data_IF_431064758839
#
_entry.id   IF_431064758839
#
_cell.length_a   1.000
_cell.length_b   1.000
_cell.length_c   1.000
_cell.angle_alpha   90.00
_cell.angle_beta   90.00
_cell.angle_gamma   90.00
#
_symmetry.space_group_name_H-M   'P 1'
#
loop_
_entity.id
_entity.type
_entity.pdbx_description
1 polymer ?
#
# COMPACT_ATOMS: atom_id res chain seq x y z
N UNK A 1 10.61 13.08 1.58
CA UNK A 1 11.45 12.84 0.39
C UNK A 1 12.35 12.20 0.77
N UNK A 2 12.75 10.55 0.94
CA UNK A 2 14.33 10.30 1.56
C UNK A 2 14.91 9.39 0.07
N UNK A 3 15.64 10.54 -1.11
CA UNK A 3 16.12 9.69 -1.62
C UNK A 3 17.64 9.19 -1.46
N UNK A 4 17.36 7.66 -1.45
CA UNK A 4 18.50 7.31 -1.21
C UNK A 4 19.08 6.40 -2.81
N UNK A 5 20.05 6.76 -3.04
CA UNK A 5 20.83 6.84 -4.60
C UNK A 5 20.44 5.82 -5.48
N UNK A 6 20.70 6.30 -6.65
CA UNK A 6 19.36 5.41 -7.62
C UNK A 6 19.56 4.24 -7.64
N UNK A 7 20.64 3.67 -7.69
CA UNK A 7 21.15 1.29 -6.92
C UNK A 7 20.06 1.03 -6.22
N UNK A 8 19.90 1.56 -5.15
CA UNK A 8 19.09 0.66 -3.96
C UNK A 8 17.50 0.81 -4.28
N UNK A 9 16.80 1.95 -4.77
CA UNK A 9 15.58 1.94 -5.20
C UNK A 9 14.58 1.11 -6.12
N UNK A 10 15.44 0.37 -6.77
CA UNK A 10 14.92 -0.24 -8.02
C UNK A 10 14.16 -1.33 -8.08
N UNK A 11 14.90 -1.94 -6.79
CA UNK A 11 14.38 -3.05 -6.31
C UNK A 11 13.35 -3.02 -5.69
N UNK A 12 12.96 -1.68 -4.75
CA UNK A 12 11.81 -1.86 -3.52
C UNK A 12 10.46 -2.04 -4.43
N UNK A 13 9.17 -2.67 -4.07
CA UNK A 13 8.33 -1.89 -4.07
C UNK A 13 7.01 -1.02 -4.02
N UNK A 14 8.03 0.21 -3.72
CA UNK A 14 7.70 1.77 -3.91
C UNK A 14 7.95 2.49 -5.10
N UNK A 15 6.74 3.39 -5.70
CA UNK A 15 6.80 3.71 -6.55
C UNK A 15 8.26 5.00 -6.87
N UNK A 16 8.98 4.93 -7.68
CA UNK A 16 10.13 5.78 -7.70
C UNK A 16 10.25 6.97 -8.34
N UNK A 17 10.23 8.58 -7.59
CA UNK A 17 10.22 9.24 -8.40
C UNK A 17 11.41 10.00 -8.74
N UNK A 18 11.78 9.19 -9.79
CA UNK A 18 12.95 9.35 -10.99
C UNK A 18 13.61 11.27 -10.80
N UNK A 19 12.57 11.86 -11.10
CA UNK A 19 13.25 13.41 -11.54
C UNK A 19 11.74 14.33 -11.20
N UNK A 20 12.26 15.42 -10.80
CA UNK A 20 11.21 16.28 -10.57
C UNK A 20 11.38 18.13 -11.37
N UNK A 21 10.87 18.20 -12.25
CA UNK A 21 11.18 19.49 -13.47
C UNK A 21 11.56 20.59 -12.74
N UNK A 22 12.32 21.21 -12.79
CA UNK A 22 13.16 22.40 -12.49
C UNK A 22 11.89 23.46 -12.67
N UNK A 23 11.26 24.06 -11.98
CA UNK A 23 10.03 25.40 -12.07
C UNK A 23 11.24 26.28 -12.35
N UNK A 24 10.95 27.03 -13.82
CA UNK A 24 11.73 28.40 -14.63
C UNK A 24 12.03 29.40 -13.40
N UNK A 25 10.92 29.89 -12.21
CA UNK A 25 11.41 30.97 -11.49
C UNK A 25 10.37 30.59 -10.36
N UNK A 26 11.14 30.98 -8.96
CA UNK A 26 9.67 30.72 -7.58
C UNK A 26 8.75 31.34 -7.80
N UNK A 27 8.78 32.54 -8.08
CA UNK A 27 6.70 33.41 -8.40
C UNK A 27 6.30 32.52 -9.29
N UNK A 28 6.85 31.52 -10.45
CA UNK A 28 5.76 30.96 -11.02
C UNK A 28 5.29 29.38 -10.37
N UNK A 29 5.98 29.31 -9.18
CA UNK A 29 6.04 27.72 -9.07
C UNK A 29 4.52 27.30 -7.89
N UNK A 30 3.68 27.26 -9.19
CA UNK A 30 2.18 26.74 -8.67
C UNK A 30 2.18 25.23 -8.50
N UNK A 31 2.94 24.37 -10.05
CA UNK A 31 2.89 23.27 -10.15
C UNK A 31 4.10 22.30 -9.77
N UNK A 32 3.99 21.20 -9.97
CA UNK A 32 5.42 20.47 -9.30
C UNK A 32 4.81 19.22 -10.23
N UNK A 33 5.82 18.95 -11.32
CA UNK A 33 6.31 17.91 -11.87
C UNK A 33 7.06 16.71 -11.95
N UNK A 34 6.58 15.48 -11.10
CA UNK A 34 7.83 14.43 -10.94
C UNK A 34 7.54 13.43 -11.95
N UNK A 35 8.45 12.88 -12.25
CA UNK A 35 8.87 11.81 -13.37
C UNK A 35 8.85 10.73 -12.56
N UNK A 36 7.90 9.66 -12.65
CA UNK A 36 8.31 8.29 -12.18
C UNK A 36 8.66 7.35 -13.46
N UNK A 37 8.45 6.56 -13.01
CA UNK A 37 8.47 5.03 -14.04
C UNK A 37 7.12 5.16 -14.64
N UNK A 38 7.31 4.66 -15.97
CA UNK A 38 6.12 4.42 -16.13
C UNK A 38 5.45 2.80 -16.17
N UNK A 39 4.02 3.05 -15.55
CA UNK A 39 3.46 1.93 -14.97
C UNK A 39 2.00 2.10 -15.85
N UNK A 40 1.81 0.86 -16.56
CA UNK A 40 0.35 1.02 -17.67
C UNK A 40 -0.67 0.87 -16.95
N UNK A 41 -0.88 0.34 -15.74
CA UNK A 41 -2.30 -0.07 -14.97
C UNK A 41 -1.68 0.46 -13.52
N UNK A 42 -3.00 0.48 -13.22
CA UNK A 42 -3.69 -0.01 -11.68
C UNK A 42 -3.63 -1.64 -11.61
N UNK A 43 -3.77 -2.01 -9.88
CA UNK A 43 -4.52 -3.65 -9.97
C UNK A 43 -6.01 -3.70 -10.35
N UNK A 44 -6.52 -2.29 -9.61
CA UNK A 44 -8.15 -2.14 -9.98
C UNK A 44 -8.52 -2.27 -11.13
N UNK A 45 -7.91 -1.73 -12.19
CA UNK A 45 -8.33 -1.93 -13.49
C UNK A 45 -7.95 -3.42 -14.25
N UNK A 46 -6.85 -4.18 -13.32
CA UNK A 46 -6.70 -5.56 -13.97
C UNK A 46 -7.54 -6.99 -12.69
N UNK A 47 -8.04 -6.69 -12.15
CA UNK A 47 -9.53 -6.98 -11.19
C UNK A 47 -10.51 -6.99 -11.59
N UNK A 48 -10.66 -5.75 -12.52
CA UNK A 48 -12.51 -5.55 -13.21
C UNK A 48 -11.94 -5.76 -14.70
N UNK A 49 -10.80 -6.05 -15.29
CA UNK A 49 -11.05 -6.21 -16.39
C UNK A 49 -11.24 -7.85 -17.13
N UNK A 50 -11.52 -8.44 -18.15
CA UNK A 50 -11.89 -9.54 -18.60
C UNK A 50 -10.60 -10.16 -18.41
N UNK A 51 -9.47 -10.00 -18.46
CA UNK A 51 -8.15 -10.43 -18.51
C UNK A 51 -7.99 -11.55 -17.26
N UNK A 52 -7.89 -12.91 -17.81
CA UNK A 52 -7.88 -14.06 -17.27
C UNK A 52 -6.40 -13.90 -15.57
N UNK A 53 -6.77 -14.09 -14.71
CA UNK A 53 -5.58 -13.90 -13.55
C UNK A 53 -6.04 -15.17 -12.72
N UNK A 54 -4.88 -15.60 -13.35
CA UNK A 54 -4.14 -17.36 -13.11
C UNK A 54 -3.98 -17.06 -11.21
N UNK A 55 -3.61 -18.39 -10.93
CA UNK A 55 -3.26 -18.58 -9.16
C UNK A 55 -1.84 -18.01 -9.18
N UNK A 56 -1.17 -17.95 -9.99
CA UNK A 56 0.04 -17.65 -10.34
C UNK A 56 0.09 -15.89 -9.88
N UNK A 57 -0.40 -15.28 -10.92
CA UNK A 57 -0.86 -13.90 -10.65
C UNK A 57 -1.01 -13.23 -9.20
N UNK A 58 -2.31 -14.19 -8.79
CA UNK A 58 -2.94 -13.61 -7.29
C UNK A 58 -1.45 -14.17 -6.18
N UNK A 59 -0.68 -14.99 -6.26
CA UNK A 59 0.34 -15.10 -5.80
C UNK A 59 1.40 -14.04 -5.48
N UNK A 60 1.89 -13.97 -7.03
CA UNK A 60 2.85 -12.87 -7.17
C UNK A 60 2.63 -11.49 -6.93
N UNK A 61 1.08 -10.97 -6.89
CA UNK A 61 1.15 -9.90 -6.99
C UNK A 61 0.83 -9.58 -5.07
N UNK A 62 0.17 -10.35 -4.04
CA UNK A 62 0.42 -10.30 -2.88
C UNK A 62 1.42 -10.18 -2.58
N UNK A 63 2.44 -11.80 -3.04
CA UNK A 63 3.78 -11.35 -2.25
C UNK A 63 4.74 -9.96 -2.63
N UNK A 64 4.20 -9.34 -3.79
CA UNK A 64 4.51 -8.04 -4.23
C UNK A 64 4.14 -6.75 -3.32
N UNK A 65 3.16 -6.98 -3.06
CA UNK A 65 2.21 -5.96 -2.09
C UNK A 65 2.92 -6.25 -0.35
N UNK A 66 2.75 -7.01 -0.03
CA UNK A 66 3.71 -7.44 1.54
C UNK A 66 5.03 -7.05 1.45
N UNK A 67 5.92 -7.46 0.26
CA UNK A 67 7.21 -7.20 0.59
C UNK A 67 7.14 -5.61 -0.15
N UNK A 68 6.68 -4.67 -0.39
CA UNK A 68 6.67 -3.40 -0.06
C UNK A 68 6.03 -2.82 1.23
N UNK A 69 5.26 -3.31 1.38
CA UNK A 69 4.95 -3.14 2.85
C UNK A 69 5.72 -3.27 3.89
N UNK A 70 6.62 -4.51 4.24
CA UNK A 70 7.35 -4.76 4.86
C UNK A 70 8.82 -3.64 5.34
N UNK A 71 9.13 -2.90 3.70
CA UNK A 71 9.91 -2.11 3.39
C UNK A 71 9.63 -1.04 4.82
N UNK A 72 8.02 -0.20 3.81
CA UNK A 72 7.81 0.42 4.83
C UNK A 72 7.43 0.92 6.02
N UNK A 73 6.51 -0.49 6.43
CA UNK A 73 6.56 -1.02 7.99
C UNK A 73 8.30 -1.02 9.06
N UNK A 74 9.05 -1.32 7.89
CA UNK A 74 10.42 -1.13 8.83
C UNK A 74 11.04 0.45 8.82
N UNK A 75 10.32 0.77 8.10
CA UNK A 75 10.55 2.39 7.69
C UNK A 75 9.50 3.31 8.42
N UNK A 76 8.84 2.64 9.68
CA UNK A 76 7.91 3.08 10.56
C UNK A 76 6.68 3.97 9.67
N UNK A 77 7.01 3.75 8.28
CA UNK A 77 5.56 4.24 7.48
C UNK A 77 4.43 3.82 7.55
N UNK A 78 3.69 4.15 7.55
CA UNK A 78 1.79 3.88 7.63
C UNK A 78 1.17 4.16 6.58
N UNK A 79 0.78 3.23 5.39
CA UNK A 79 0.31 3.74 4.49
C UNK A 79 -1.22 4.08 4.53
N UNK A 80 -1.88 3.46 5.40
CA UNK A 80 -3.57 4.10 5.78
C UNK A 80 -4.21 3.80 4.97
N UNK A 81 -4.09 3.84 2.75
CA UNK A 81 -4.71 3.90 1.67
C UNK A 81 -4.73 2.85 0.92
N UNK A 82 -4.29 1.55 1.34
CA UNK A 82 -3.82 0.31 0.36
C UNK A 82 -5.12 0.08 0.07
N UNK A 83 -5.12 0.36 -1.60
CA UNK A 83 -6.36 -0.02 -2.52
C UNK A 83 -5.91 -0.52 -3.40
N UNK A 84 -6.49 -1.23 -4.50
CA UNK A 84 -6.31 -1.82 -5.70
C UNK A 84 -6.03 -0.52 -6.74
N UNK A 85 -5.97 0.38 -7.13
CA UNK A 85 -6.13 1.87 -7.06
C UNK A 85 -4.57 2.59 -7.35
N UNK A 86 -3.95 1.83 -5.71
CA UNK A 86 -3.14 2.95 -5.29
C UNK A 86 -1.41 1.41 -5.75
N UNK A 87 -2.32 1.08 -5.96
CA UNK A 87 -1.00 -0.51 -6.58
C UNK A 87 -0.64 -0.45 -7.86
N UNK A 88 0.28 0.19 -8.57
CA UNK A 88 0.26 0.33 -9.92
C UNK A 88 0.86 -1.38 -10.25
N UNK A 89 0.88 -1.54 -11.66
CA UNK A 89 0.88 -2.66 -12.19
C UNK A 89 1.71 -2.33 -13.78
N UNK A 90 2.26 -2.58 -14.17
CA UNK A 90 3.25 -2.26 -15.49
C UNK A 90 3.01 -4.05 -16.51
N UNK A 91 3.18 -4.35 -17.49
CA UNK A 91 3.15 -5.30 -18.31
C UNK A 91 3.76 -6.86 -18.02
N UNK A 92 4.89 -6.59 -17.36
CA UNK A 92 5.77 -7.57 -17.11
C UNK A 92 4.87 -7.90 -15.46
N UNK A 93 4.00 -7.60 -14.90
CA UNK A 93 3.39 -8.13 -13.55
C UNK A 93 4.17 -7.50 -12.51
N UNK A 94 5.42 -6.28 -12.44
CA UNK A 94 5.71 -5.67 -11.35
C UNK A 94 4.89 -5.03 -10.88
N UNK A 95 4.33 -4.87 -9.55
CA UNK A 95 3.82 -4.20 -8.89
C UNK A 95 4.62 -3.15 -7.77
N UNK A 96 3.65 -1.48 -7.92
CA UNK A 96 4.56 -0.55 -7.19
C UNK A 96 3.88 -0.20 -6.34
N UNK A 97 3.89 0.11 -5.03
CA UNK A 97 3.22 1.52 -4.07
C UNK A 97 3.04 2.37 -4.46
N UNK A 98 1.49 3.15 -4.95
CA UNK A 98 1.86 4.53 -4.65
C UNK A 98 1.18 5.61 -4.25
N UNK A 99 0.42 6.54 -4.37
CA UNK A 99 0.20 7.83 -3.55
C UNK A 99 -0.14 7.61 -1.77
N UNK A 100 1.51 8.21 -1.52
CA UNK A 100 1.31 8.58 0.06
C UNK A 100 0.68 9.56 0.62
N UNK A 101 -0.23 10.62 0.24
CA UNK A 101 -0.86 11.53 0.05
C UNK A 101 -1.46 11.59 1.78
N UNK A 102 -2.02 9.65 1.52
CA UNK A 102 -2.57 9.76 3.29
C UNK A 102 -1.24 8.85 4.40
N UNK A 103 -0.21 8.78 3.82
CA UNK A 103 0.94 8.47 5.06
C UNK A 103 1.30 8.98 5.97
N UNK A 104 1.64 7.72 6.73
CA UNK A 104 2.31 8.85 8.15
C UNK A 104 3.06 7.96 8.98
N UNK A 105 4.06 8.68 9.66
CA UNK A 105 5.19 8.16 10.52
C UNK A 105 4.20 7.85 11.52
N UNK A 106 4.62 6.58 12.02
CA UNK A 106 4.51 5.06 13.37
C UNK A 106 4.57 6.56 14.57
N UNK A 107 3.20 7.13 15.32
CA UNK A 107 3.43 7.45 16.53
C UNK A 107 3.67 6.73 17.73
N UNK A 108 4.64 5.76 18.78
CA UNK A 108 5.26 5.12 19.43
C UNK A 108 4.27 5.70 20.98
N UNK A 109 3.67 6.99 20.52
CA UNK A 109 3.13 7.75 22.07
C UNK A 109 1.65 7.18 21.57
N UNK A 110 1.15 6.40 22.30
CA UNK A 110 -0.30 5.61 22.62
C UNK A 110 -1.45 7.09 22.77
N UNK A 111 -0.97 7.87 23.84
CA UNK A 111 -1.42 8.98 24.33
C UNK A 111 -2.32 9.98 23.22
N UNK A 112 -1.14 10.16 22.01
CA UNK A 112 -1.30 11.02 21.14
C UNK A 112 -2.16 10.66 19.72
N UNK A 113 -3.30 11.77 19.78
CA UNK A 113 -4.21 10.99 18.27
C UNK A 113 -3.67 10.82 17.49
N UNK A 114 -3.89 9.90 16.36
CA UNK A 114 -3.46 10.00 14.77
C UNK A 114 -5.04 10.32 14.22
N UNK A 115 -4.99 10.91 13.16
CA UNK A 115 -6.03 11.91 12.14
C UNK A 115 -6.61 10.73 11.68
N UNK A 116 -8.50 11.02 11.64
CA UNK A 116 -8.72 10.31 10.93
C UNK A 116 -9.28 10.67 9.51
N UNK A 117 -8.90 10.48 8.63
CA UNK A 117 -8.97 11.31 7.39
C UNK A 117 -10.64 10.33 6.31
N UNK A 118 -10.93 11.03 5.89
CA UNK A 118 -12.38 10.41 5.22
C UNK A 118 -11.88 10.06 3.77
N UNK A 119 -11.76 8.91 3.20
CA UNK A 119 -11.35 8.43 2.00
C UNK A 119 -12.26 7.36 1.39
N UNK A 120 -12.04 6.32 0.53
CA UNK A 120 -12.41 4.84 0.40
C UNK A 120 -12.75 4.21 1.81
N UNK A 121 -13.85 3.43 1.78
CA UNK A 121 -14.35 2.86 3.13
C UNK A 121 -13.96 1.09 2.84
N UNK A 122 -13.86 0.71 1.64
CA UNK A 122 -14.05 -1.09 1.14
C UNK A 122 -13.00 -1.61 1.92
N UNK A 123 -11.79 -0.55 1.92
CA UNK A 123 -10.42 -1.21 2.64
C UNK A 123 -10.00 -0.63 3.85
N UNK A 124 -10.63 -0.11 5.01
CA UNK A 124 -10.78 0.03 6.01
C UNK A 124 -10.76 -0.63 6.89
N UNK A 125 -9.80 -0.54 8.22
CA UNK A 125 -9.83 -1.53 9.24
C UNK A 125 -10.90 -1.26 10.10
N UNK A 126 -11.16 -2.24 10.87
CA UNK A 126 -12.71 -2.37 11.83
C UNK A 126 -11.81 -1.34 12.51
N UNK A 127 -10.72 -0.86 13.30
CA UNK A 127 -10.77 -0.05 14.28
C UNK A 127 -10.88 1.13 13.65
N UNK A 128 -10.60 1.50 12.37
CA UNK A 128 -10.68 2.78 12.16
C UNK A 128 -12.13 3.17 11.63
N UNK A 129 -12.83 2.35 11.68
CA UNK A 129 -14.20 2.48 11.01
C UNK A 129 -15.08 2.48 12.86
N UNK A 130 -14.34 1.75 13.64
CA UNK A 130 -15.05 2.49 15.22
C UNK A 130 -14.36 3.38 16.12
N UNK A 131 -13.85 4.33 15.04
CA UNK A 131 -13.22 5.57 16.11
C UNK A 131 -12.04 5.29 16.95
N UNK A 132 -11.05 4.23 16.70
CA UNK A 132 -9.59 4.26 17.46
C UNK A 132 -9.09 5.24 17.05
N UNK A 133 -8.76 5.82 18.22
CA UNK A 133 -7.36 7.20 18.16
C UNK A 133 -6.07 7.36 18.16
N UNK A 134 -5.68 6.04 18.22
CA UNK A 134 -4.76 5.09 17.76
C UNK A 134 -3.97 4.30 17.12
N UNK A 135 -3.97 4.02 16.12
CA UNK A 135 -3.62 2.47 15.44
C UNK A 135 -1.93 2.92 14.78
N UNK A 136 -1.77 1.37 13.92
CA UNK A 136 -0.52 1.09 13.75
C UNK A 136 -0.44 0.63 12.52
N UNK A 137 0.40 -0.16 11.70
CA UNK A 137 0.64 -0.86 10.69
C UNK A 137 -0.23 -2.31 10.69
N UNK A 138 -0.93 -2.40 11.56
CA UNK A 138 -1.96 -3.45 11.37
C UNK A 138 -3.30 -3.20 9.93
N UNK A 139 -3.57 -2.09 10.01
CA UNK A 139 -4.42 -1.14 9.39
C UNK A 139 -3.93 -1.62 7.95
N UNK A 140 -2.87 -1.52 7.23
CA UNK A 140 -2.54 -2.01 6.28
C UNK A 140 -2.39 -3.24 5.97
N UNK A 141 -2.26 -4.32 6.79
CA UNK A 141 -2.49 -5.98 6.56
C UNK A 141 -3.78 -6.24 6.11
N UNK A 142 -4.98 -5.51 6.97
CA UNK A 142 -6.08 -5.48 7.11
C UNK A 142 -6.37 -5.27 5.07
N UNK A 143 -6.03 -3.69 4.80
CA UNK A 143 -6.52 -3.79 3.43
C UNK A 143 -5.88 -4.30 1.94
N UNK A 144 -4.79 -4.98 2.52
CA UNK A 144 -4.67 -6.36 2.13
C UNK A 144 -5.16 -7.60 1.79
N UNK A 145 -5.54 -7.66 3.25
CA UNK A 145 -6.73 -8.95 3.36
C UNK A 145 -7.91 -8.79 2.51
N UNK A 146 -8.54 -7.57 2.26
CA UNK A 146 -9.46 -7.28 1.71
C UNK A 146 -8.95 -7.42 -0.46
N UNK A 147 -7.68 -6.87 -0.59
CA UNK A 147 -7.58 -7.16 -1.42
C UNK A 147 -7.26 -8.24 -2.01
N UNK A 148 -6.43 -9.51 -1.19
CA UNK A 148 -6.48 -10.52 -1.83
C UNK A 148 -7.92 -11.24 -1.80
N UNK A 149 -9.14 -11.37 -1.03
CA UNK A 149 -10.27 -11.27 -1.37
C UNK A 149 -10.86 -10.96 -2.43
N UNK A 150 -10.73 -9.81 -2.75
CA UNK A 150 -11.23 -9.49 -4.45
C UNK A 150 -10.32 -10.23 -5.50
N UNK A 151 -8.77 -10.18 -5.58
CA UNK A 151 -8.05 -11.12 -6.22
C UNK A 151 -8.64 -12.51 -6.26
N UNK A 152 -9.10 -12.98 -5.44
CA UNK A 152 -9.64 -14.32 -5.52
C UNK A 152 -11.06 -14.62 -6.41
N UNK A 153 -12.14 -13.70 -5.89
CA UNK A 153 -13.29 -12.94 -6.03
C UNK A 153 -13.65 -12.42 -7.39
N UNK A 154 -12.36 -11.55 -7.81
CA UNK A 154 -12.96 -10.65 -8.86
C UNK A 154 -14.02 -9.54 -8.79
N UNK A 155 -14.12 -9.15 -6.96
CA UNK A 155 -15.28 -8.46 -6.62
C UNK A 155 -15.07 -8.03 -5.34
N UNK A 156 -14.65 -6.29 -5.24
CA UNK A 156 -14.93 -6.12 -3.80
C UNK A 156 -15.36 -6.99 -2.52
N UNK A 157 -14.30 -7.16 -2.19
CA UNK A 157 -15.29 -7.95 -0.87
C UNK A 157 -16.05 -7.72 0.52
N UNK A 158 -15.82 -6.14 0.75
CA UNK A 158 -16.95 -5.65 1.51
C UNK A 158 -17.00 -4.26 0.74
N UNK A 159 -18.52 -3.76 0.30
CA UNK A 159 -18.83 -3.30 -0.52
C UNK A 159 -19.83 -2.79 0.05
N UNK A 160 -19.64 -1.47 0.74
CA UNK A 160 -20.83 -0.27 1.44
C UNK A 160 -21.01 0.94 1.20
N UNK A 161 -21.98 1.48 1.77
CA UNK A 161 -21.79 3.00 1.33
C UNK A 161 -21.38 4.02 2.62
N UNK A 162 -21.51 2.95 3.88
CA UNK A 162 -21.31 3.90 4.92
C UNK A 162 -20.32 3.04 5.70
N UNK A 163 -19.70 4.02 6.54
CA UNK A 163 -18.71 3.20 7.39
C UNK A 163 -19.32 2.28 8.30
N UNK A 164 -20.61 2.11 8.93
CA UNK A 164 -21.82 1.48 9.75
C UNK A 164 -21.65 0.29 8.53
N UNK A 165 -22.49 0.43 7.50
CA UNK A 165 -22.31 -0.42 6.90
C UNK A 165 -21.55 -1.33 6.19
N UNK A 166 -20.88 -0.28 6.70
CA UNK A 166 -19.08 -1.27 6.38
C UNK A 166 -18.99 -2.43 7.37
N UNK A 167 -18.88 -1.93 8.79
CA UNK A 167 -18.50 -2.71 9.58
C UNK A 167 -19.84 -3.83 9.83
N UNK A 168 -21.19 -3.52 9.29
CA UNK A 168 -21.93 -4.87 9.34
C UNK A 168 -21.28 -6.09 8.18
N UNK A 169 -21.19 -5.16 7.25
CA UNK A 169 -20.74 -6.38 6.14
C UNK A 169 -19.36 -7.10 6.54
N UNK A 170 -18.56 -6.39 7.07
CA UNK A 170 -17.26 -7.10 7.99
C UNK A 170 -18.19 -8.34 9.36
N UNK A 171 -18.83 -7.60 9.93
CA UNK A 171 -19.69 -8.45 10.96
C UNK A 171 -20.02 -9.91 10.28
N UNK A 172 -21.17 -9.59 9.34
CA UNK A 172 -21.75 -10.83 8.39
C UNK A 172 -20.51 -11.99 8.05
N UNK A 173 -19.69 -11.15 8.47
CA UNK A 173 -18.32 -12.57 7.19
C UNK A 173 -17.70 -13.07 8.77
N UNK A 174 -17.29 -12.38 9.63
CA UNK A 174 -16.10 -12.46 10.72
C UNK A 174 -16.90 -12.87 11.49
N UNK A 175 -18.04 -12.66 11.84
CA UNK A 175 -19.07 -13.12 12.92
C UNK A 175 -18.95 -11.69 13.80
N UNK A 176 -19.99 -11.44 15.21
CA UNK A 176 -19.86 -10.39 16.06
C UNK A 176 -18.80 -10.66 16.38
N UNK A 177 -17.59 -9.47 17.02
CA UNK A 177 -16.66 -9.28 17.75
C UNK A 177 -16.63 -9.31 19.23
N UNK A 178 -15.94 -9.59 20.06
CA UNK A 178 -15.97 -9.85 21.10
C UNK A 178 -15.38 -8.41 22.13
N UNK A 179 -15.44 -8.06 22.48
CA UNK A 179 -15.30 -7.11 23.56
C UNK A 179 -13.60 -6.69 23.62
N UNK A 180 -12.93 -7.89 23.68
CA UNK A 180 -11.74 -8.16 23.45
C UNK A 180 -10.76 -7.43 21.87
N UNK A 181 -11.90 -8.22 21.10
CA UNK A 181 -11.64 -7.95 19.83
C UNK A 181 -11.40 -6.71 19.53
N UNK A 182 -12.66 -5.68 20.35
CA UNK A 182 -12.89 -4.27 20.12
C UNK A 182 -12.06 -3.42 20.82
N UNK A 183 -11.15 -3.88 21.66
CA UNK A 183 -9.99 -2.94 22.53
C UNK A 183 -9.73 -1.73 22.15
N UNK A 184 -9.59 -1.37 20.93
CA UNK A 184 -9.54 0.05 20.40
C UNK A 184 -10.70 1.20 20.08
N UNK A 185 -11.60 0.41 20.02
CA UNK A 185 -12.79 1.34 19.68
C UNK A 185 -13.75 2.06 20.55
N UNK A 186 -14.07 3.01 20.24
CA UNK A 186 -14.84 4.09 20.94
C UNK A 186 -16.27 3.61 21.58
N UNK A 187 -16.70 4.08 22.52
CA UNK A 187 -17.15 3.71 23.60
C UNK A 187 -19.19 3.54 22.26
N UNK A 188 -19.46 4.47 21.76
CA UNK A 188 -20.41 4.17 20.96
C UNK A 188 -19.71 3.30 20.13
N UNK A 189 -19.30 2.97 19.31
CA UNK A 189 -19.03 1.72 18.46
C UNK A 189 -19.33 0.37 19.32
N UNK A 190 -18.61 0.30 20.50
CA UNK A 190 -18.84 -0.39 21.32
C UNK A 190 -20.44 -0.85 21.60
N UNK A 191 -20.94 -0.09 21.66
CA UNK A 191 -22.47 0.00 22.30
C UNK A 191 -23.42 -0.37 20.87
N UNK A 192 -23.19 -0.06 20.24
CA UNK A 192 -23.61 0.00 18.89
C UNK A 192 -23.48 -1.65 18.47
N UNK A 193 -22.19 -2.33 18.68
CA UNK A 193 -22.28 -3.52 18.01
C UNK A 193 -22.50 -4.64 18.66
N UNK A 194 -22.76 -4.42 20.46
CA UNK A 194 -23.12 -5.10 21.00
C UNK A 194 -24.47 -5.43 21.84
N UNK A 195 -25.47 -4.46 20.91
CA UNK A 195 -26.50 -3.94 21.13
C UNK A 195 -27.43 -4.85 20.03
N UNK A 196 -26.70 -5.11 18.84
CA UNK A 196 -27.09 -6.14 18.08
C UNK A 196 -27.00 -7.90 18.58
N UNK A 197 -27.97 -8.31 16.95
CA UNK A 197 -28.02 -10.01 17.39
C UNK A 197 -26.73 -10.48 17.28
N UNK A 198 -26.16 -11.68 18.02
CA UNK A 198 -25.24 -12.24 17.92
C UNK A 198 -24.83 -12.69 16.61
N UNK A 199 -24.71 -12.67 15.59
CA UNK A 199 -24.10 -13.48 14.85
C UNK A 199 -22.99 -14.73 14.51
N UNK A 200 -22.33 -15.94 14.00
CA UNK A 200 -21.72 -16.77 14.03
C UNK A 200 -21.08 -16.29 13.23
N UNK A 201 -19.47 -16.33 12.89
CA UNK A 201 -18.34 -15.67 11.86
C UNK A 201 -19.19 -17.26 10.13
N UNK A 202 -18.77 -16.70 9.27
CA UNK A 202 -19.10 -17.27 8.07
C UNK A 202 -18.02 -17.60 7.31
N UNK A 203 -17.05 -18.02 7.88
CA UNK A 203 -15.85 -17.78 7.62
C UNK A 203 -15.92 -18.98 5.59
N UNK A 204 -17.10 -20.48 6.01
CA UNK A 204 -16.79 -21.47 4.43
C UNK A 204 -17.08 -20.68 2.90
N UNK A 205 -17.50 -19.16 3.81
CA UNK A 205 -18.00 -18.13 2.08
C UNK A 205 -16.87 -17.92 1.93
N UNK A 206 -15.41 -17.59 2.20
CA UNK A 206 -14.28 -17.34 1.89
C UNK A 206 -13.61 -18.68 0.80
N UNK A 207 -14.22 -19.77 1.24
CA UNK A 207 -14.03 -21.19 0.07
C UNK A 207 -14.81 -20.50 -1.52
N UNK A 208 -15.81 -20.09 -1.29
CA UNK A 208 -16.77 -19.82 -2.43
C UNK A 208 -16.17 -18.59 -3.75
N UNK A 209 -15.35 -17.61 -2.93
CA UNK A 209 -15.10 -16.67 -3.83
C UNK A 209 -14.48 -16.59 -5.35
N UNK A 210 -13.60 -17.77 -5.01
CA UNK A 210 -13.49 -18.73 -6.86
C UNK A 210 -13.05 -19.79 -6.62
N UNK A 211 -12.21 -19.98 -7.50
CA UNK A 211 -11.30 -21.17 -8.10
C UNK A 211 -10.33 -21.44 -7.27
N UNK A 212 -9.62 -19.98 -7.19
CA UNK A 212 -7.72 -20.07 -6.21
C UNK A 212 -8.19 -19.61 -4.65
N UNK A 213 -9.29 -20.02 -4.50
CA UNK A 213 -9.65 -19.83 -2.84
C UNK A 213 -9.32 -21.32 -2.54
N UNK A 214 -8.44 -21.69 -2.17
CA UNK A 214 -7.34 -22.89 -2.05
C UNK A 214 -7.47 -22.92 0.08
N UNK A 215 -7.36 -24.05 0.68
CA UNK A 215 -7.14 -24.05 1.76
C UNK A 215 -6.03 -22.88 2.01
N UNK A 216 -4.73 -23.05 1.71
CA UNK A 216 -3.75 -22.30 2.11
C UNK A 216 -4.16 -20.83 1.97
N UNK A 217 -4.96 -20.45 0.67
CA UNK A 217 -5.28 -19.45 0.65
C UNK A 217 -5.85 -18.71 1.03
N UNK A 218 -7.25 -19.65 2.15
CA UNK A 218 -8.15 -19.20 2.64
C UNK A 218 -7.61 -18.37 4.44
N UNK A 219 -6.63 -19.85 4.47
CA UNK A 219 -6.16 -19.78 5.74
C UNK A 219 -5.57 -18.21 6.08
N UNK A 220 -4.52 -17.85 4.92
CA UNK A 220 -3.67 -16.60 5.15
C UNK A 220 -4.21 -15.63 5.11
N UNK A 221 -5.76 -15.42 4.44
CA UNK A 221 -6.48 -14.39 4.45
C UNK A 221 -7.33 -14.45 5.70
N UNK A 222 -7.76 -15.49 6.29
CA UNK A 222 -8.54 -15.24 7.68
C UNK A 222 -7.34 -14.84 8.58
N UNK A 223 -6.27 -14.86 8.75
CA UNK A 223 -5.11 -14.63 9.36
C UNK A 223 -5.44 -12.56 9.33
N UNK A 224 -4.93 -12.39 8.30
CA UNK A 224 -5.50 -10.82 7.84
C UNK A 224 -6.68 -10.25 8.35
N UNK A 225 -7.67 -10.87 8.18
CA UNK A 225 -8.94 -10.83 8.28
C UNK A 225 -9.38 -11.10 9.20
N UNK A 226 -8.72 -10.27 11.13
CA UNK A 226 -9.21 -10.16 12.00
C UNK A 226 -9.33 -8.92 12.61
N UNK A 227 -10.55 -9.02 13.40
CA UNK A 227 -11.16 -7.25 14.48
C UNK A 227 -9.73 -6.72 15.09
N UNK A 228 -9.56 -7.35 16.13
CA UNK A 228 -8.37 -7.19 17.19
C UNK A 228 -6.75 -7.16 16.10
N UNK A 229 -6.58 -5.99 16.04
CA UNK A 229 -5.71 -5.51 15.36
C UNK A 229 -4.21 -6.05 15.99
N UNK A 230 -4.44 -6.47 17.12
CA UNK A 230 -2.57 -7.12 18.00
C UNK A 230 -3.22 -8.89 17.77
N UNK A 231 -3.98 -9.16 17.32
CA UNK A 231 -4.40 -10.48 16.67
C UNK A 231 -3.68 -10.91 15.25
N UNK A 232 -4.18 -9.85 14.42
CA UNK A 232 -3.97 -9.67 13.23
C UNK A 232 -2.23 -10.08 12.93
N UNK A 233 -1.79 -10.67 12.02
CA UNK A 233 -0.82 -11.06 11.23
C UNK A 233 -0.45 -9.72 10.75
N UNK A 234 1.01 -9.74 11.15
CA UNK A 234 2.07 -8.65 10.40
C UNK A 234 2.59 -8.99 9.14
N UNK A 235 3.22 -8.09 8.56
CA UNK A 235 3.23 -8.07 7.40
C UNK A 235 4.35 -9.31 7.10
N UNK A 236 5.42 -9.76 7.95
CA UNK A 236 6.49 -10.88 8.09
C UNK A 236 6.09 -11.99 8.49
N UNK A 237 4.75 -11.99 9.21
CA UNK A 237 3.96 -13.36 9.29
C UNK A 237 2.89 -13.66 8.17
N UNK A 238 2.32 -12.94 7.48
CA UNK A 238 1.97 -13.02 6.18
C UNK A 238 2.54 -13.72 4.86
N UNK A 239 4.05 -13.08 4.96
CA UNK A 239 5.15 -13.23 4.36
C UNK A 239 6.03 -14.45 4.38
N UNK A 240 6.06 -15.21 5.72
CA UNK A 240 6.49 -16.33 5.89
C UNK A 240 5.52 -17.50 5.95
N UNK A 241 4.18 -16.99 5.47
CA UNK A 241 3.10 -18.10 5.83
C UNK A 241 3.42 -19.27 3.84
N UNK A 242 2.90 -20.39 3.79
CA UNK A 242 3.04 -20.98 2.95
C UNK A 242 2.74 -20.89 1.87
N UNK A 243 0.92 -20.47 1.67
CA UNK A 243 0.29 -19.72 0.09
C UNK A 243 1.58 -19.18 -0.34
N UNK A 244 2.72 -18.40 -0.03
CA UNK A 244 3.52 -16.97 -0.39
C UNK A 244 4.80 -18.21 -1.18
N UNK A 245 4.94 -19.21 -0.93
CA UNK A 245 6.45 -19.92 -1.33
C UNK A 245 6.53 -19.69 -2.93
N UNK A 246 5.40 -20.44 -3.20
CA UNK A 246 5.32 -20.45 -5.05
C UNK A 246 5.68 -19.11 -5.34
N UNK A 247 4.67 -17.64 -4.97
CA UNK A 247 4.81 -16.97 -5.34
C UNK A 247 5.91 -15.63 -5.20
N UNK A 248 6.82 -16.07 -4.11
CA UNK A 248 8.03 -15.63 -3.60
C UNK A 248 9.30 -16.22 -4.51
N UNK A 249 9.49 -17.64 -5.04
CA UNK A 249 9.94 -18.32 -5.61
C UNK A 249 9.98 -17.80 -7.19
N UNK A 250 8.83 -17.41 -7.87
CA UNK A 250 8.33 -17.35 -9.21
C UNK A 250 8.66 -16.06 -9.27
N UNK A 251 8.63 -14.99 -8.69
CA UNK A 251 9.38 -13.77 -8.57
C UNK A 251 10.83 -13.58 -8.49
N UNK A 252 11.24 -14.08 -7.64
CA UNK A 252 12.57 -14.36 -7.35
C UNK A 252 13.10 -15.08 -8.58
N UNK A 253 12.95 -15.69 -9.59
CA UNK A 253 12.93 -17.19 -10.83
C UNK A 253 13.05 -16.24 -12.02
N UNK A 254 12.14 -15.40 -12.36
CA UNK A 254 11.66 -14.83 -14.02
C UNK A 254 11.38 -13.43 -13.72
N UNK A 255 11.17 -12.55 -12.53
CA UNK A 255 10.63 -11.20 -12.31
C UNK A 255 11.57 -10.17 -11.47
N UNK A 256 11.93 -10.65 -10.39
CA UNK A 256 13.19 -9.51 -9.76
C UNK A 256 14.39 -9.14 -10.37
N UNK A 257 14.51 -8.17 -10.34
CA UNK A 257 15.66 -7.43 -10.41
C UNK A 257 16.59 -7.82 -9.56
N UNK A 258 16.66 -7.88 -8.49
CA UNK A 258 17.53 -8.16 -7.44
C UNK A 258 18.31 -9.47 -7.63
N UNK A 259 17.75 -10.70 -8.27
CA UNK A 259 18.21 -11.73 -8.28
C UNK A 259 19.12 -11.66 -9.70
N UNK A 260 20.46 -12.41 -9.96
CA UNK A 260 21.24 -12.33 -11.38
C UNK A 260 21.33 -13.20 -12.39
N UNK A 261 21.49 -13.49 -13.57
CA UNK A 261 22.00 -14.56 -14.07
C UNK A 261 23.07 -15.01 -14.15
N UNK A 262 23.72 -15.98 -13.20
CA UNK A 262 24.89 -16.56 -13.43
C UNK A 262 25.67 -16.37 -14.81
N UNK A 263 26.81 -16.97 -14.99
CA UNK A 263 26.91 -17.32 -16.73
C UNK A 263 27.42 -18.70 -16.89
N UNK A 264 26.89 -19.41 -15.85
CA UNK A 264 27.17 -21.02 -15.69
C UNK A 264 25.18 -20.85 -16.38
N UNK A 265 24.61 -20.18 -16.46
CA UNK A 265 23.12 -20.19 -16.83
C UNK A 265 22.21 -20.72 -15.54
N UNK A 266 22.72 -20.99 -14.76
CA UNK A 266 21.46 -20.74 -13.40
C UNK A 266 21.31 -19.49 -12.79
N UNK A 267 20.39 -19.28 -11.89
CA UNK A 267 20.05 -17.95 -11.15
C UNK A 267 20.64 -18.13 -10.09
N UNK A 268 21.12 -16.47 -9.81
CA UNK A 268 22.23 -16.61 -8.74
C UNK A 268 20.75 -15.54 -7.67
N UNK A 269 20.60 -15.92 -6.48
CA UNK A 269 19.66 -15.42 -5.55
C UNK A 269 20.09 -14.58 -4.86
N UNK A 270 19.25 -13.20 -4.75
CA UNK A 270 19.23 -12.28 -3.56
C UNK A 270 19.75 -13.05 -1.74
N UNK A 271 20.30 -12.69 -1.29
CA UNK A 271 20.46 -13.26 0.11
C UNK A 271 19.36 -12.39 1.37
N UNK A 272 19.09 -11.47 0.22
CA UNK A 272 17.89 -10.81 1.11
C UNK A 272 16.70 -10.48 0.00
N UNK A 273 16.00 -11.34 0.13
CA UNK A 273 15.17 -11.77 -0.94
C UNK A 273 13.45 -10.67 -0.64
N UNK A 274 13.76 -9.82 0.62
CA UNK A 274 12.55 -8.85 1.42
C UNK A 274 13.12 -7.91 2.48
N UNK A 275 13.81 -6.93 1.53
CA UNK A 275 14.81 -5.97 2.23
C UNK A 275 14.00 -5.01 3.06
N UNK A 276 14.50 -4.86 4.13
CA UNK A 276 13.66 -3.52 4.88
C UNK A 276 14.35 -1.87 4.88
N UNK A 277 14.00 -1.30 5.31
CA UNK A 277 14.79 0.08 5.26
C UNK A 277 16.19 -0.02 6.45
N UNK A 278 16.90 0.83 6.05
CA UNK A 278 17.86 1.16 6.59
C UNK A 278 17.97 1.91 7.57
N UNK A 279 17.11 2.77 8.31
CA UNK A 279 16.51 3.87 9.19
C UNK A 279 15.10 3.91 9.16
N UNK A 280 14.78 4.47 10.04
CA UNK A 280 13.31 5.34 9.91
C UNK A 280 13.04 6.31 9.37
N UNK A 281 11.70 6.42 8.54
CA UNK A 281 11.72 7.69 8.01
C UNK A 281 11.26 8.95 8.89
N UNK A 282 12.53 9.99 8.68
CA UNK A 282 12.25 11.31 9.05
C UNK A 282 11.28 12.13 8.31
N UNK A 283 10.21 12.64 9.51
CA UNK A 283 9.00 13.24 9.30
C UNK A 283 9.20 15.04 9.30
N UNK A 284 10.54 15.03 9.78
CA UNK A 284 11.09 16.63 10.40
C UNK A 284 10.83 17.57 9.35
N UNK A 285 11.41 17.35 7.84
CA UNK A 285 10.98 18.05 6.82
C UNK A 285 9.34 18.46 7.06
N UNK A 286 8.23 17.77 7.34
CA UNK A 286 6.99 18.20 7.18
C UNK A 286 6.93 18.45 8.65
N UNK A 287 6.85 18.51 9.66
CA UNK A 287 6.71 18.84 11.08
C UNK A 287 7.06 20.25 11.27
N UNK A 288 8.18 20.88 10.45
CA UNK A 288 8.99 22.20 10.26
C UNK A 288 7.62 23.37 9.22
N UNK A 289 7.25 22.55 8.57
CA UNK A 289 6.59 23.64 7.80
C UNK A 289 5.37 24.19 8.28
N UNK A 290 5.72 25.43 8.61
CA UNK A 290 4.05 26.11 9.16
C UNK A 290 3.46 27.27 8.21
N UNK A 291 3.90 27.10 6.81
CA UNK A 291 2.89 28.31 5.84
C UNK A 291 3.35 27.57 4.42
N UNK A 292 2.91 27.85 3.45
CA UNK A 292 2.49 27.98 2.00
C UNK A 292 4.36 28.25 1.47
N UNK A 293 4.43 29.69 2.13
CA UNK A 293 5.50 30.48 1.25
C UNK A 293 6.78 29.36 1.41
N UNK A 294 6.69 28.53 3.01
CA UNK A 294 8.00 28.21 3.47
C UNK A 294 7.79 26.93 2.74
N UNK A 295 6.61 26.17 2.47
CA UNK A 295 6.71 24.88 1.62
C UNK A 295 7.16 25.05 0.11
N UNK A 296 6.49 26.55 0.12
CA UNK A 296 7.07 26.37 -1.75
C UNK A 296 8.76 26.74 -1.75
N UNK A 297 9.53 27.84 -0.80
CA UNK A 297 10.74 27.97 -0.83
C UNK A 297 11.42 26.92 -0.26
N UNK A 298 11.20 26.09 0.33
CA UNK A 298 11.56 24.73 0.48
C UNK A 298 11.78 23.62 -0.42
N UNK A 299 10.57 23.57 -1.11
CA UNK A 299 10.68 22.59 -2.43
C UNK A 299 11.82 23.42 -3.17
N UNK A 300 11.73 24.35 -3.87
CA UNK A 300 12.37 25.17 -4.96
C UNK A 300 13.93 24.65 -4.97
N UNK A 301 14.13 25.04 -3.17
CA UNK A 301 15.72 24.67 -3.06
C UNK A 301 16.01 22.97 -3.25
N UNK A 302 15.06 22.53 -2.40
CA UNK A 302 15.27 21.16 -3.21
C UNK A 302 15.30 20.93 -4.23
N UNK A 303 14.29 21.25 -5.19
CA UNK A 303 14.15 20.69 -6.75
C UNK A 303 15.76 21.24 -6.87
N UNK A 304 16.22 22.50 -6.66
CA UNK A 304 17.51 23.00 -7.45
C UNK A 304 19.06 22.22 -7.06
N UNK A 305 18.63 22.08 -5.56
CA UNK A 305 19.84 21.29 -5.32
C UNK A 305 20.14 20.37 -5.59
N UNK A 306 19.11 19.44 -5.96
CA UNK A 306 19.13 17.89 -6.36
C UNK A 306 19.32 17.76 -8.19
N UNK A 307 18.61 18.95 -8.74
CA UNK A 307 18.87 18.97 -10.17
C UNK A 307 20.48 18.42 -10.36
N UNK A 308 20.89 17.23 -10.95
CA UNK A 308 22.05 16.34 -10.67
C UNK A 308 23.03 17.14 -11.25
N UNK A 309 24.36 17.21 -10.48
CA UNK A 309 25.74 18.20 -11.43
C UNK A 309 26.24 17.77 -12.43
N UNK A 310 26.18 16.90 -13.27
CA UNK A 310 26.19 15.68 -14.17
C UNK A 310 24.80 16.03 -15.24
N UNK A 311 23.99 16.31 -15.22
CA UNK A 311 22.89 16.04 -16.24
C UNK A 311 22.22 17.75 -16.48
N UNK A 312 21.81 17.59 -17.67
CA UNK A 312 20.94 19.14 -17.97
C UNK A 312 19.72 18.97 -17.37
N UNK A 313 19.17 20.08 -16.32
CA UNK A 313 17.62 20.24 -15.94
C UNK A 313 16.90 19.83 -16.97
N UNK A 314 15.52 18.52 -16.77
CA UNK A 314 14.33 18.78 -17.80
C UNK A 314 13.50 20.29 -16.67
N UNK A 315 12.79 20.75 -17.96
CA UNK A 315 12.59 21.66 -18.21
C UNK A 315 11.43 21.69 -19.11
N UNK A 316 9.96 22.16 -18.72
CA UNK A 316 9.00 21.91 -19.76
C UNK A 316 9.31 23.38 -21.22
N UNK A 317 9.05 22.80 -21.91
CA UNK A 317 9.56 23.38 -23.16
C UNK A 317 8.00 24.11 -23.79
N UNK A 318 8.07 25.66 -23.38
CA UNK A 318 6.46 26.11 -23.41
C UNK A 318 5.82 26.22 -24.66
N UNK A 319 7.12 26.13 -25.84
CA UNK A 319 7.17 26.59 -27.27
C UNK A 319 6.86 25.30 -27.70
N UNK A 320 6.91 24.06 -27.75
CA UNK A 320 6.99 23.11 -28.39
C UNK A 320 5.35 22.77 -28.18
N UNK A 321 5.27 22.31 -30.15
CA UNK A 321 3.72 21.72 -30.12
C UNK A 321 3.19 21.02 -29.67
N UNK A 322 3.51 20.19 -28.58
CA UNK A 322 3.48 19.18 -27.73
C UNK A 322 2.54 19.91 -26.27
N UNK A 323 3.22 20.89 -25.81
CA UNK A 323 2.74 21.70 -24.53
C UNK A 323 1.25 22.28 -24.77
N UNK A 324 0.61 23.09 -26.18
CA UNK A 324 -0.25 23.15 -26.18
C UNK A 324 -1.50 21.71 -25.53
N UNK A 325 -1.72 20.70 -26.06
CA UNK A 325 -1.87 19.48 -25.29
C UNK A 325 -1.79 18.74 -24.05
N UNK A 326 -0.83 19.51 -23.60
CA UNK A 326 0.15 19.11 -22.12
C UNK A 326 -1.18 20.15 -20.84
N UNK A 327 -1.15 21.60 -21.25
CA UNK A 327 -1.64 22.26 -20.27
C UNK A 327 -3.39 22.19 -20.33
N UNK A 328 -3.76 21.41 -21.05
CA UNK A 328 -5.54 21.28 -20.91
C UNK A 328 -6.37 20.17 -19.84
#
# INVERSE_FOLDING_TARGET
MHYEGNASNEYLKVLSALDILQPPHIDFFQEIYVITELMQSDLHKIIVSPQHLTADHVKVFLYQILRGLKYLHSARIIHRDIKPGNLLVNSNCVLKICDFGLARVEEPDESKHMTQEVVTQYYRAPELLMGAKHYMQAVDVWSVGCIFGELLGRRILFQAQSPIQQLERITDLLGTPSVEDMKYACEGAVTHMLSRPQKPAALPALYTLGNHATHDAVHLLTKMLIFNPDKRYTVVNALDHPYLDEGRMRYHSCMCNCCGSAPCGGRQYTPDSEPVASQPFDDGWESEIKSIPQLKDRLHRFIISHASRDRIPLCINPLSAAYKSFTR
#
